data_IF_214653767297
#
_entry.id   IF_214653767297
#
_cell.length_a   1.000
_cell.length_b   1.000
_cell.length_c   1.000
_cell.angle_alpha   90.00
_cell.angle_beta   90.00
_cell.angle_gamma   90.00
#
_symmetry.space_group_name_H-M   'P 1'
#
loop_
_entity.id
_entity.type
_entity.pdbx_description
1 polymer ?
#
# COMPACT_ATOMS: atom_id res chain seq x y z
N UNK A 1 15.03 -23.07 16.07
CA UNK A 1 14.47 -23.77 17.42
C UNK A 1 13.50 -25.02 16.77
N UNK A 2 14.09 -26.29 17.86
CA UNK A 2 13.80 -27.52 17.02
C UNK A 2 11.93 -27.91 17.40
N UNK A 3 11.47 -27.11 16.33
CA UNK A 3 9.99 -27.84 15.94
C UNK A 3 9.13 -28.81 14.94
N UNK A 4 8.59 -29.88 16.15
CA UNK A 4 8.05 -31.15 15.61
C UNK A 4 6.81 -30.75 14.88
N UNK A 5 6.88 -30.30 14.02
CA UNK A 5 5.67 -30.22 13.02
C UNK A 5 4.53 -31.24 13.09
N UNK A 6 3.64 -31.67 13.69
CA UNK A 6 2.76 -32.62 13.12
C UNK A 6 1.78 -32.74 11.90
N UNK A 7 2.25 -33.37 10.70
CA UNK A 7 1.27 -33.25 9.91
C UNK A 7 0.57 -34.77 9.78
N UNK A 8 -0.52 -34.34 9.70
CA UNK A 8 -1.65 -34.85 9.74
C UNK A 8 -1.51 -36.80 9.64
N UNK A 9 -2.23 -36.98 10.57
CA UNK A 9 -2.36 -38.44 10.73
C UNK A 9 -3.74 -39.47 10.08
N UNK A 10 -3.42 -39.68 8.99
CA UNK A 10 -5.09 -40.71 8.90
C UNK A 10 -4.55 -42.22 9.17
N UNK A 11 -5.58 -42.81 10.66
CA UNK A 11 -5.46 -44.22 11.32
C UNK A 11 -4.11 -45.03 11.91
N UNK A 12 -3.43 -44.77 12.65
CA UNK A 12 -2.43 -45.58 13.75
C UNK A 12 -0.77 -45.25 12.86
N UNK A 13 -0.66 -44.98 12.27
CA UNK A 13 1.13 -44.17 12.29
C UNK A 13 1.55 -43.27 12.20
N UNK A 14 2.88 -42.60 13.26
CA UNK A 14 3.15 -41.82 13.03
C UNK A 14 4.24 -41.91 12.28
N UNK A 15 4.97 -40.74 11.23
CA UNK A 15 6.22 -40.52 10.22
C UNK A 15 6.94 -39.44 11.28
N UNK A 16 7.88 -39.75 11.69
CA UNK A 16 8.44 -38.66 11.81
C UNK A 16 9.51 -37.93 11.08
N UNK A 17 9.66 -36.26 10.84
CA UNK A 17 10.62 -36.09 10.42
C UNK A 17 11.67 -34.91 10.80
N UNK A 18 13.15 -35.24 10.82
CA UNK A 18 14.17 -33.74 10.72
C UNK A 18 14.20 -33.26 9.86
N UNK A 19 13.81 -31.53 10.12
CA UNK A 19 14.23 -30.47 9.04
C UNK A 19 15.32 -29.86 9.78
N UNK A 20 16.41 -29.51 8.88
CA UNK A 20 17.63 -29.12 9.33
C UNK A 20 17.43 -27.65 8.40
N UNK A 21 17.83 -26.38 9.01
CA UNK A 21 17.74 -25.05 8.32
C UNK A 21 19.54 -24.83 8.64
N UNK A 22 19.30 -24.45 7.29
CA UNK A 22 21.44 -24.31 7.37
C UNK A 22 21.28 -22.37 7.11
N UNK A 23 21.50 -21.88 8.04
CA UNK A 23 21.26 -20.33 7.92
C UNK A 23 23.05 -19.85 7.09
N UNK A 24 23.63 -20.27 7.04
CA UNK A 24 25.05 -20.00 6.04
C UNK A 24 24.92 -20.14 4.65
N UNK A 25 23.79 -21.05 4.12
CA UNK A 25 23.59 -21.36 2.65
C UNK A 25 22.15 -21.31 2.14
N UNK A 26 21.10 -21.01 3.35
CA UNK A 26 19.53 -21.07 3.40
C UNK A 26 19.22 -22.22 2.11
N UNK A 27 19.44 -23.56 2.66
CA UNK A 27 19.54 -24.81 1.89
C UNK A 27 18.46 -25.42 3.18
N UNK A 28 17.51 -26.53 3.11
CA UNK A 28 16.86 -26.68 3.55
C UNK A 28 17.10 -28.71 3.44
N UNK A 29 17.36 -28.81 4.75
CA UNK A 29 17.26 -31.26 4.15
C UNK A 29 16.36 -31.80 5.06
N UNK A 30 15.63 -32.67 4.68
CA UNK A 30 14.85 -34.08 5.19
C UNK A 30 15.34 -34.50 5.51
N UNK A 31 15.17 -35.20 7.09
CA UNK A 31 15.42 -36.49 7.70
C UNK A 31 14.96 -37.48 8.03
N UNK A 32 14.37 -38.64 7.66
CA UNK A 32 13.22 -39.17 7.83
C UNK A 32 14.02 -40.22 9.09
N UNK A 33 13.19 -40.75 10.18
CA UNK A 33 13.36 -41.21 11.84
C UNK A 33 12.23 -41.93 11.89
N UNK A 34 12.20 -43.64 11.27
CA UNK A 34 11.43 -44.44 11.56
C UNK A 34 9.66 -44.19 11.51
N UNK A 35 9.01 -45.43 11.45
CA UNK A 35 7.65 -45.76 12.06
C UNK A 35 7.14 -46.20 13.37
N UNK A 36 6.75 -46.51 13.70
CA UNK A 36 5.90 -46.90 15.38
C UNK A 36 4.87 -47.58 15.03
N UNK A 37 4.94 -49.04 15.26
CA UNK A 37 3.83 -50.00 14.70
C UNK A 37 2.37 -50.21 15.54
N UNK A 38 1.12 -50.03 15.25
CA UNK A 38 0.19 -50.53 15.97
C UNK A 38 -0.52 -51.40 15.08
N UNK A 39 -0.72 -52.85 15.32
CA UNK A 39 -1.24 -53.97 14.78
C UNK A 39 -2.46 -53.46 13.30
N UNK A 40 -1.63 -54.08 12.22
CA UNK A 40 -2.54 -53.78 10.64
C UNK A 40 -1.61 -54.45 9.75
N UNK A 41 -0.62 -55.22 9.38
CA UNK A 41 -0.05 -55.54 7.94
C UNK A 41 -1.35 -55.63 7.03
N UNK A 42 -1.12 -54.62 6.50
CA UNK A 42 -1.37 -54.39 4.37
C UNK A 42 -1.24 -53.33 3.94
N UNK A 43 -0.19 -52.69 4.24
CA UNK A 43 0.17 -51.60 2.91
C UNK A 43 1.20 -52.77 1.92
N UNK A 44 0.37 -53.14 0.92
CA UNK A 44 1.59 -53.93 0.18
C UNK A 44 2.30 -53.20 -0.98
N UNK A 45 3.52 -52.94 -0.26
CA UNK A 45 4.58 -51.97 -0.37
C UNK A 45 5.14 -51.71 -1.74
N UNK A 46 4.74 -50.61 -2.33
CA UNK A 46 5.00 -50.53 -4.37
C UNK A 46 4.70 -49.18 -4.65
N UNK A 47 4.31 -47.64 -3.48
CA UNK A 47 4.42 -46.35 -3.82
C UNK A 47 4.43 -45.87 -2.41
N UNK A 48 5.06 -44.64 -2.33
CA UNK A 48 4.84 -43.84 -1.39
C UNK A 48 5.02 -42.11 -2.11
N UNK A 49 4.35 -41.49 -1.75
CA UNK A 49 4.81 -39.74 -3.04
C UNK A 49 4.51 -39.09 -1.79
N UNK A 50 4.93 -38.09 -1.41
CA UNK A 50 5.28 -36.53 -0.85
C UNK A 50 5.44 -35.74 -1.97
N UNK A 51 4.47 -34.42 -1.42
CA UNK A 51 4.22 -33.37 -2.58
C UNK A 51 4.02 -31.96 -1.95
N UNK A 52 3.71 -31.14 -2.07
CA UNK A 52 3.37 -29.73 -1.41
C UNK A 52 2.33 -29.27 -2.07
N UNK A 53 1.06 -29.09 -1.65
CA UNK A 53 0.02 -28.37 -2.03
C UNK A 53 0.07 -26.98 -1.68
N UNK A 54 -0.06 -26.41 -2.87
CA UNK A 54 -0.56 -24.79 -3.07
C UNK A 54 -2.35 -24.36 -2.89
N UNK A 55 -2.49 -23.50 -2.52
CA UNK A 55 -4.39 -23.18 -2.54
C UNK A 55 -4.64 -23.08 -4.07
N UNK A 56 -4.40 -23.67 -5.21
CA UNK A 56 -4.61 -23.48 -6.36
C UNK A 56 -4.66 -25.08 -7.32
N UNK A 57 -4.50 -25.95 -6.37
CA UNK A 57 -4.70 -27.27 -7.08
C UNK A 57 -4.16 -27.97 -8.00
N UNK A 58 -3.16 -28.00 -8.17
CA UNK A 58 -2.11 -28.63 -9.43
C UNK A 58 -0.53 -29.40 -8.64
N UNK A 59 -0.81 -30.29 -8.73
CA UNK A 59 -0.40 -31.45 -8.31
C UNK A 59 1.76 -31.12 -8.83
N UNK A 60 2.36 -31.09 -8.33
CA UNK A 60 4.05 -31.70 -8.87
C UNK A 60 4.39 -32.82 -7.70
N UNK A 61 4.83 -33.72 -8.10
CA UNK A 61 5.23 -35.00 -7.55
C UNK A 61 7.12 -34.92 -7.30
N UNK A 62 7.30 -34.24 -5.63
CA UNK A 62 8.70 -34.52 -6.28
C UNK A 62 9.63 -35.56 -6.04
N UNK A 63 9.03 -36.91 -5.69
CA UNK A 63 9.57 -38.20 -5.82
C UNK A 63 8.61 -39.49 -5.56
N UNK A 64 9.58 -40.51 -6.32
CA UNK A 64 8.89 -41.63 -6.26
C UNK A 64 9.84 -42.62 -6.37
N UNK A 65 9.62 -43.80 -5.41
CA UNK A 65 10.61 -45.02 -5.04
C UNK A 65 9.73 -46.24 -5.80
N UNK A 66 10.17 -47.10 -6.51
CA UNK A 66 10.12 -48.57 -6.79
C UNK A 66 11.14 -49.67 -6.40
N UNK A 67 11.05 -49.98 -5.41
CA UNK A 67 12.02 -51.26 -4.87
C UNK A 67 13.46 -52.00 -5.47
N UNK A 68 14.35 -51.53 -6.71
CA UNK A 68 14.80 -51.88 -6.89
C UNK A 68 16.07 -50.69 -7.41
N UNK A 69 16.17 -49.75 -7.05
CA UNK A 69 17.06 -48.91 -7.01
C UNK A 69 16.71 -47.39 -6.81
N UNK A 70 17.75 -46.50 -6.21
CA UNK A 70 17.45 -45.05 -6.58
C UNK A 70 18.09 -44.93 -7.79
N UNK A 71 16.98 -44.11 -8.56
CA UNK A 71 17.63 -43.41 -9.80
C UNK A 71 18.97 -42.03 -9.17
N UNK A 72 20.00 -42.44 -9.26
CA UNK A 72 21.28 -41.08 -9.28
C UNK A 72 20.93 -40.73 -10.49
N UNK A 73 19.98 -39.25 -10.18
CA UNK A 73 20.48 -38.00 -10.63
C UNK A 73 19.77 -37.05 -9.94
N UNK A 74 20.19 -36.42 -8.80
CA UNK A 74 19.51 -35.58 -7.85
C UNK A 74 19.29 -34.25 -8.15
N UNK A 75 18.05 -34.14 -9.03
CA UNK A 75 18.13 -32.40 -9.99
C UNK A 75 18.20 -32.31 -8.55
N UNK A 76 19.25 -31.35 -8.20
CA UNK A 76 19.60 -30.10 -7.61
C UNK A 76 18.44 -29.02 -7.99
N UNK A 77 17.22 -28.96 -7.15
CA UNK A 77 16.85 -27.45 -7.17
C UNK A 77 17.49 -26.75 -6.62
N UNK A 78 18.31 -25.97 -7.28
CA UNK A 78 18.57 -24.80 -6.72
C UNK A 78 17.44 -23.95 -6.38
N UNK A 79 16.72 -23.52 -5.52
CA UNK A 79 16.47 -22.05 -5.60
C UNK A 79 17.12 -21.16 -5.21
N UNK A 80 17.33 -20.64 -6.84
CA UNK A 80 17.51 -19.00 -7.00
C UNK A 80 16.98 -18.29 -6.05
N UNK A 81 16.91 -17.24 -5.38
CA UNK A 81 15.96 -16.64 -4.78
C UNK A 81 15.94 -15.28 -5.96
N UNK A 82 15.69 -15.63 -7.05
CA UNK A 82 15.85 -14.69 -8.34
C UNK A 82 14.41 -15.41 -9.05
N UNK A 83 13.41 -14.90 -8.50
CA UNK A 83 12.24 -15.14 -9.82
C UNK A 83 11.22 -16.00 -8.80
N UNK A 84 10.75 -15.21 -7.88
CA UNK A 84 9.34 -15.81 -7.85
C UNK A 84 8.95 -14.49 -8.53
N UNK A 85 8.35 -15.58 -10.09
CA UNK A 85 7.57 -14.19 -10.96
C UNK A 85 6.68 -14.03 -10.57
N UNK A 86 6.59 -12.37 -10.68
CA UNK A 86 5.73 -11.73 -9.78
C UNK A 86 4.62 -11.68 -10.77
N UNK A 87 3.00 -12.19 -10.14
CA UNK A 87 2.02 -12.23 -10.69
C UNK A 87 0.89 -11.18 -10.31
N UNK A 88 0.98 -9.55 -10.96
CA UNK A 88 0.45 -9.03 -10.13
C UNK A 88 -0.83 -8.27 -9.94
N UNK A 89 -1.43 -9.20 -11.03
CA UNK A 89 -2.71 -9.05 -10.85
C UNK A 89 -3.58 -10.43 -10.47
N UNK A 90 -2.94 -11.32 -10.59
CA UNK A 90 -3.66 -12.84 -10.34
C UNK A 90 -3.97 -13.68 -10.78
N UNK A 91 -4.50 -13.14 -12.45
CA UNK A 91 -4.99 -13.59 -13.54
C UNK A 91 -4.20 -15.36 -14.21
N UNK A 92 -3.28 -15.79 -13.46
CA UNK A 92 -2.43 -16.42 -14.01
C UNK A 92 -1.71 -16.74 -14.63
N UNK A 93 -1.31 -15.87 -15.34
CA UNK A 93 -0.31 -15.43 -16.14
C UNK A 93 0.86 -14.74 -15.73
N UNK A 94 2.30 -14.68 -15.52
CA UNK A 94 3.52 -14.10 -14.90
C UNK A 94 3.98 -13.23 -15.72
N UNK A 95 3.70 -11.73 -14.93
CA UNK A 95 4.82 -10.51 -15.29
C UNK A 95 5.92 -10.67 -15.54
N UNK A 96 6.90 -12.39 -15.34
CA UNK A 96 8.47 -12.10 -16.11
C UNK A 96 7.92 -13.93 -16.52
N UNK A 97 6.95 -14.31 -17.24
CA UNK A 97 7.04 -15.58 -17.47
C UNK A 97 7.94 -16.31 -18.40
N UNK A 98 8.76 -15.77 -18.98
CA UNK A 98 9.89 -16.55 -19.55
C UNK A 98 11.34 -16.47 -18.50
N UNK A 99 11.29 -15.69 -17.80
CA UNK A 99 12.50 -15.66 -16.96
C UNK A 99 13.40 -15.22 -17.33
N UNK A 100 13.44 -13.99 -18.04
CA UNK A 100 14.36 -13.06 -18.36
C UNK A 100 15.27 -12.14 -17.37
N UNK A 101 14.23 -12.07 -16.39
CA UNK A 101 14.59 -10.99 -15.41
C UNK A 101 13.81 -9.47 -15.50
N UNK A 102 13.26 -9.38 -16.62
CA UNK A 102 12.80 -7.82 -17.13
C UNK A 102 11.23 -8.38 -17.80
N UNK A 103 10.05 -7.93 -17.03
CA UNK A 103 8.87 -8.23 -17.14
C UNK A 103 8.55 -7.46 -18.72
N UNK A 104 7.74 -7.96 -19.46
CA UNK A 104 6.83 -7.19 -20.54
C UNK A 104 8.02 -6.88 -22.04
N UNK A 105 9.23 -8.20 -21.40
CA UNK A 105 10.30 -7.62 -23.08
C UNK A 105 9.79 -8.96 -23.90
N UNK A 106 8.96 -9.82 -23.27
CA UNK A 106 8.55 -10.98 -24.37
C UNK A 106 7.24 -11.31 -23.54
N UNK A 107 6.25 -10.27 -24.10
CA UNK A 107 4.83 -10.02 -23.88
C UNK A 107 4.25 -11.49 -24.78
N UNK A 108 3.31 -12.10 -23.83
CA UNK A 108 2.65 -13.06 -24.71
C UNK A 108 1.66 -12.64 -25.56
N UNK A 109 1.20 -13.50 -26.59
CA UNK A 109 0.56 -12.33 -27.93
C UNK A 109 -0.36 -13.49 -28.68
N UNK A 110 -1.71 -13.17 -29.15
CA UNK A 110 -2.44 -14.17 -29.43
C UNK A 110 -2.63 -15.13 -28.72
N UNK A 111 -3.41 -15.15 -27.23
CA UNK A 111 -3.55 -15.99 -26.27
C UNK A 111 -2.73 -16.94 -25.94
N UNK A 112 -1.35 -17.08 -26.14
CA UNK A 112 -0.38 -17.71 -25.84
C UNK A 112 0.00 -17.32 -24.30
N UNK A 113 0.25 -18.09 -23.60
CA UNK A 113 0.26 -18.23 -21.76
C UNK A 113 0.95 -19.18 -21.23
N UNK A 114 2.85 -19.08 -21.86
CA UNK A 114 3.40 -19.80 -21.08
C UNK A 114 4.95 -19.40 -22.15
N UNK A 115 5.98 -19.26 -21.34
CA UNK A 115 7.35 -18.66 -21.76
C UNK A 115 7.22 -17.42 -22.51
N UNK A 116 6.29 -16.69 -22.10
CA UNK A 116 5.97 -15.05 -22.03
C UNK A 116 5.57 -14.94 -20.98
N UNK A 117 5.36 -13.13 -21.17
CA UNK A 117 5.32 -12.34 -19.79
C UNK A 117 4.11 -11.70 -20.04
N UNK A 118 3.15 -11.53 -19.52
CA UNK A 118 1.90 -11.10 -19.50
C UNK A 118 1.77 -9.65 -20.24
N UNK A 119 1.19 -9.89 -21.08
CA UNK A 119 0.69 -8.59 -21.51
C UNK A 119 0.08 -7.25 -20.56
N UNK A 120 -0.96 -7.55 -19.92
CA UNK A 120 -1.33 -6.30 -18.85
C UNK A 120 -1.28 -6.69 -17.38
N UNK A 121 -0.07 -6.54 -16.72
CA UNK A 121 0.60 -7.00 -15.48
C UNK A 121 -0.36 -6.28 -14.26
N UNK A 122 -0.84 -5.84 -14.87
CA UNK A 122 -2.09 -4.95 -13.43
C UNK A 122 -3.40 -5.32 -13.81
N UNK A 123 -3.93 -6.13 -14.89
CA UNK A 123 -5.65 -5.70 -15.62
C UNK A 123 -5.71 -7.21 -15.82
N UNK A 124 -6.24 -8.26 -15.09
CA UNK A 124 -6.78 -9.51 -15.08
C UNK A 124 -6.95 -9.95 -16.60
N UNK A 125 -6.33 -10.62 -17.29
CA UNK A 125 -6.49 -10.89 -18.79
C UNK A 125 -6.24 -12.40 -19.10
N UNK A 126 -6.27 -13.48 -18.23
CA UNK A 126 -6.02 -14.73 -18.45
C UNK A 126 -5.84 -15.12 -20.08
N UNK A 127 -6.47 -14.61 -21.02
CA UNK A 127 -6.54 -14.78 -22.44
C UNK A 127 -5.78 -14.55 -23.49
N UNK A 128 -4.72 -13.16 -22.84
CA UNK A 128 -3.57 -12.69 -23.31
C UNK A 128 -3.90 -12.34 -24.81
N UNK A 129 -5.15 -11.35 -24.70
CA UNK A 129 -5.30 -10.94 -26.02
C UNK A 129 -4.59 -9.67 -26.40
N UNK A 130 -4.32 -9.43 -27.88
CA UNK A 130 -3.59 -8.74 -28.47
C UNK A 130 -3.68 -8.28 -29.59
N UNK A 131 -4.76 -7.27 -30.49
CA UNK A 131 -5.47 -7.64 -31.75
C UNK A 131 -4.62 -7.22 -32.55
N UNK A 132 -3.81 -6.19 -32.21
CA UNK A 132 -2.90 -5.21 -33.05
C UNK A 132 -0.72 -5.82 -33.01
N UNK A 133 -1.33 -5.86 -31.88
CA UNK A 133 0.48 -7.33 -31.86
C UNK A 133 1.47 -6.01 -31.34
N UNK A 134 1.08 -5.05 -30.25
CA UNK A 134 1.96 -3.70 -29.97
C UNK A 134 2.84 -4.28 -28.75
N UNK A 135 2.48 -5.11 -28.07
CA UNK A 135 2.62 -6.02 -27.00
C UNK A 135 1.89 -5.75 -25.34
N UNK A 136 1.04 -4.71 -25.72
CA UNK A 136 -0.14 -4.30 -24.91
C UNK A 136 -1.24 -4.92 -25.14
N UNK A 137 -2.06 -5.54 -23.80
CA UNK A 137 -2.93 -6.92 -24.16
C UNK A 137 -4.25 -5.85 -24.42
N UNK A 138 -5.40 -6.32 -24.85
CA UNK A 138 -6.75 -5.59 -25.17
C UNK A 138 -7.47 -5.29 -24.06
N UNK A 139 -7.23 -5.27 -22.69
CA UNK A 139 -7.84 -5.45 -22.04
C UNK A 139 -7.12 -4.28 -21.01
N UNK A 140 -5.68 -3.69 -21.30
CA UNK A 140 -5.33 -2.60 -20.80
C UNK A 140 -4.60 -1.81 -21.31
N UNK A 141 -4.69 -2.00 -23.19
CA UNK A 141 -4.67 -1.30 -24.39
C UNK A 141 -5.31 -0.05 -24.61
N UNK A 142 -5.21 1.33 -24.25
CA UNK A 142 -5.83 2.50 -24.38
C UNK A 142 -5.81 2.82 -26.00
N UNK A 143 -5.57 1.93 -27.41
CA UNK A 143 -5.75 1.70 -28.31
C UNK A 143 -5.95 0.54 -29.25
N UNK A 144 -6.64 -0.36 -28.91
CA UNK A 144 -6.91 -1.82 -28.82
C UNK A 144 -6.69 -2.00 -30.41
N UNK A 145 -6.60 -1.48 -31.49
CA UNK A 145 -7.00 -1.63 -32.81
C UNK A 145 -5.63 -0.92 -33.83
N UNK A 146 -4.85 0.13 -32.97
CA UNK A 146 -3.85 1.13 -33.52
C UNK A 146 -2.40 0.99 -32.66
N UNK A 147 -1.67 0.29 -33.04
CA UNK A 147 -0.01 -0.13 -33.22
C UNK A 147 0.47 1.37 -31.89
N UNK A 148 0.73 1.05 -30.80
CA UNK A 148 1.18 2.28 -30.15
C UNK A 148 1.68 1.15 -28.32
N UNK A 149 3.13 0.68 -28.58
CA UNK A 149 3.59 0.13 -27.64
C UNK A 149 3.87 1.17 -26.17
N UNK A 150 3.79 2.48 -26.47
CA UNK A 150 4.19 3.70 -25.45
C UNK A 150 2.76 4.43 -24.77
N UNK A 151 1.73 3.37 -24.88
CA UNK A 151 0.03 4.34 -24.37
C UNK A 151 0.35 5.89 -23.83
N UNK A 152 1.04 6.16 -25.09
CA UNK A 152 1.16 7.68 -24.73
C UNK A 152 -0.67 8.25 -25.19
N UNK A 153 -0.87 9.13 -23.70
CA UNK A 153 -2.50 9.20 -23.64
C UNK A 153 -2.00 10.98 -22.94
N UNK A 154 -1.99 11.78 -24.16
CA UNK A 154 -1.67 13.14 -23.89
C UNK A 154 -2.15 13.88 -22.92
N UNK A 155 -3.48 14.01 -22.90
CA UNK A 155 -4.21 14.85 -22.59
C UNK A 155 -5.50 14.00 -21.26
N UNK A 156 -4.92 12.81 -21.06
CA UNK A 156 -5.69 11.49 -20.00
C UNK A 156 -7.21 11.26 -20.12
N UNK A 157 -7.64 11.18 -20.95
CA UNK A 157 -8.71 11.23 -21.49
C UNK A 157 -9.51 9.70 -21.74
N UNK A 158 -8.15 8.81 -21.53
CA UNK A 158 -8.23 7.43 -21.57
C UNK A 158 -8.31 6.66 -23.26
N UNK A 159 -8.37 7.61 -24.27
CA UNK A 159 -7.81 7.43 -25.66
C UNK A 159 -6.30 7.62 -26.07
N UNK A 160 -5.88 6.55 -26.16
CA UNK A 160 -4.16 6.87 -26.53
C UNK A 160 -4.05 8.10 -27.85
N UNK A 161 -2.88 8.61 -28.10
CA UNK A 161 -2.79 9.19 -29.05
C UNK A 161 -2.46 8.75 -30.08
N UNK A 162 -2.28 7.34 -30.37
CA UNK A 162 -2.35 6.71 -31.74
C UNK A 162 -3.58 6.25 -32.47
N UNK A 163 -4.63 6.77 -31.73
CA UNK A 163 -5.97 7.02 -31.85
C UNK A 163 -7.18 7.44 -31.89
N UNK A 164 -6.64 8.73 -30.78
CA UNK A 164 -7.34 9.53 -31.11
C UNK A 164 -6.92 10.82 -32.15
N UNK A 165 -8.04 11.82 -32.33
CA UNK A 165 -8.15 12.73 -33.39
C UNK A 165 -7.53 13.86 -32.50
N UNK A 166 -7.49 14.33 -31.78
CA UNK A 166 -7.50 15.42 -30.88
C UNK A 166 -6.17 15.36 -29.31
N UNK A 167 -5.35 14.91 -29.85
CA UNK A 167 -4.28 14.27 -28.76
C UNK A 167 -4.14 15.20 -27.41
N UNK A 168 -4.49 16.44 -27.63
CA UNK A 168 -4.16 17.75 -26.61
C UNK A 168 -5.57 17.96 -26.01
N UNK A 169 -6.64 17.49 -26.75
CA UNK A 169 -8.40 17.48 -26.21
C UNK A 169 -8.89 19.40 -26.58
N UNK A 170 -7.57 20.09 -27.05
CA UNK A 170 -7.63 21.65 -27.31
C UNK A 170 -8.94 22.24 -27.94
N UNK A 171 -9.78 21.06 -28.84
CA UNK A 171 -10.64 21.49 -29.64
C UNK A 171 -10.41 21.31 -31.06
N UNK A 172 -9.33 21.16 -31.56
CA UNK A 172 -8.89 21.19 -32.77
C UNK A 172 -7.90 19.63 -33.05
N UNK A 173 -8.60 19.33 -34.23
CA UNK A 173 -7.70 17.56 -34.39
C UNK A 173 -6.31 18.12 -34.93
N UNK A 174 -6.05 16.82 -34.81
CA UNK A 174 -4.45 16.29 -34.95
C UNK A 174 -4.55 16.81 -36.84
N UNK A 175 -5.03 16.20 -37.21
CA UNK A 175 -4.98 16.16 -38.90
C UNK A 175 -5.79 17.29 -39.62
N UNK A 176 -5.12 18.36 -39.60
CA UNK A 176 -5.86 19.48 -40.71
C UNK A 176 -6.27 19.29 -42.70
N UNK A 177 -7.88 18.95 -42.26
CA UNK A 177 -8.32 18.91 -43.82
C UNK A 177 -7.70 19.51 -45.12
N UNK A 178 -7.75 19.55 -46.31
CA UNK A 178 -6.80 20.43 -46.65
C UNK A 178 -7.54 20.99 -47.51
N UNK A 179 -7.38 22.68 -47.01
CA UNK A 179 -8.06 23.90 -47.79
C UNK A 179 -8.75 24.25 -45.82
N UNK A 180 -8.22 24.02 -44.91
CA UNK A 180 -8.97 24.33 -43.83
C UNK A 180 -7.95 25.31 -43.02
N UNK A 181 -8.18 26.49 -43.62
CA UNK A 181 -6.93 27.80 -43.17
C UNK A 181 -6.73 28.30 -41.71
N UNK A 182 -7.66 27.61 -40.49
CA UNK A 182 -7.48 27.52 -38.85
C UNK A 182 -6.26 26.46 -38.52
N UNK A 183 -5.72 25.76 -39.35
CA UNK A 183 -4.51 24.67 -39.05
C UNK A 183 -3.62 24.43 -39.48
N UNK A 184 -3.87 25.47 -40.92
CA UNK A 184 -2.59 25.06 -41.71
C UNK A 184 -0.99 25.29 -41.49
N UNK A 185 -0.73 25.84 -40.28
CA UNK A 185 0.89 25.53 -40.17
C UNK A 185 0.94 25.96 -38.74
N UNK A 186 2.03 24.84 -38.59
CA UNK A 186 2.40 24.82 -36.97
C UNK A 186 2.19 24.84 -35.51
N UNK A 187 0.90 24.40 -35.27
CA UNK A 187 0.12 23.88 -33.90
C UNK A 187 0.71 22.60 -33.84
N UNK A 188 1.93 22.38 -32.92
CA UNK A 188 2.07 20.73 -33.02
C UNK A 188 1.12 19.92 -32.12
N UNK A 189 0.57 18.82 -32.34
CA UNK A 189 -0.37 17.70 -32.41
C UNK A 189 -0.47 17.34 -30.63
N UNK A 190 0.71 17.35 -29.81
CA UNK A 190 1.14 16.86 -28.93
C UNK A 190 1.65 18.05 -27.89
N UNK A 191 1.26 19.32 -27.75
CA UNK A 191 1.61 20.61 -27.10
C UNK A 191 0.38 20.83 -26.18
N UNK A 192 -0.19 20.44 -25.32
CA UNK A 192 -1.52 21.76 -24.42
C UNK A 192 -0.73 22.69 -23.72
N UNK A 193 0.58 22.67 -23.53
CA UNK A 193 0.98 24.46 -23.25
C UNK A 193 1.19 25.35 -24.16
N UNK A 194 0.46 25.02 -25.66
CA UNK A 194 0.31 25.94 -26.23
C UNK A 194 -1.01 26.38 -26.17
N UNK A 195 -1.10 27.62 -26.04
CA UNK A 195 -2.80 28.07 -25.18
C UNK A 195 -3.31 28.51 -26.78
N UNK A 196 -4.04 28.86 -27.42
CA UNK A 196 -4.99 29.27 -28.36
C UNK A 196 -5.20 30.90 -26.99
N UNK A 197 -4.63 31.78 -27.49
CA UNK A 197 -4.15 32.95 -27.20
C UNK A 197 -3.15 33.30 -26.13
N UNK A 198 -1.80 32.63 -25.98
CA UNK A 198 -0.98 32.66 -25.16
C UNK A 198 -0.14 33.80 -25.90
N UNK A 199 0.51 34.43 -25.44
CA UNK A 199 1.47 35.44 -25.60
C UNK A 199 2.58 34.95 -26.81
N UNK A 200 2.85 35.83 -28.00
CA UNK A 200 3.53 35.32 -28.84
C UNK A 200 5.14 35.51 -28.35
N UNK A 201 5.98 34.36 -28.64
CA UNK A 201 7.39 34.31 -28.54
C UNK A 201 7.99 35.03 -30.05
N UNK A 202 8.31 35.97 -30.30
CA UNK A 202 8.72 36.84 -31.07
C UNK A 202 10.40 36.01 -31.57
N UNK A 203 10.23 36.16 -32.96
CA UNK A 203 11.67 35.69 -33.61
C UNK A 203 11.92 34.25 -33.60
N UNK A 204 11.27 33.29 -33.46
CA UNK A 204 11.13 32.45 -33.58
C UNK A 204 11.05 31.80 -35.13
N UNK A 205 10.42 31.82 -35.14
CA UNK A 205 9.35 32.00 -36.72
C UNK A 205 8.15 31.36 -36.42
N UNK A 206 7.54 30.85 -35.07
CA UNK A 206 6.47 30.36 -35.06
C UNK A 206 5.03 30.84 -34.70
N UNK A 207 3.86 30.15 -34.80
CA UNK A 207 3.02 30.55 -34.82
C UNK A 207 2.34 30.36 -33.25
N UNK A 208 2.61 30.91 -32.11
CA UNK A 208 2.88 30.26 -30.75
C UNK A 208 1.53 30.50 -29.81
N UNK A 209 0.66 31.30 -30.56
CA UNK A 209 -0.80 31.51 -30.12
C UNK A 209 -1.59 31.13 -31.30
N UNK A 210 -1.56 30.43 -32.36
CA UNK A 210 -2.48 30.31 -33.30
C UNK A 210 -3.25 30.58 -34.13
N UNK A 211 -3.20 32.12 -33.87
CA UNK A 211 -4.09 33.42 -34.78
C UNK A 211 -3.65 33.05 -35.76
N UNK A 212 -2.82 32.63 -37.07
CA UNK A 212 -2.54 32.27 -38.19
C UNK A 212 -1.75 34.06 -38.61
N UNK A 213 -0.79 34.55 -37.42
CA UNK A 213 -0.08 35.58 -38.08
C UNK A 213 1.49 35.22 -36.81
N UNK A 214 2.47 34.90 -37.84
CA UNK A 214 3.50 34.43 -37.47
C UNK A 214 4.70 35.86 -37.34
N UNK A 215 5.03 35.93 -35.75
CA UNK A 215 6.09 36.52 -35.12
C UNK A 215 5.60 38.28 -35.62
N UNK A 216 6.49 38.90 -36.40
CA UNK A 216 5.98 39.93 -36.86
C UNK A 216 4.67 40.69 -37.48
N UNK A 217 4.13 39.95 -38.11
CA UNK A 217 2.24 40.16 -38.23
C UNK A 217 1.14 40.63 -37.30
N UNK A 218 1.78 39.59 -35.90
CA UNK A 218 0.97 39.62 -34.85
C UNK A 218 1.11 41.36 -34.06
N UNK A 219 0.01 41.71 -33.46
CA UNK A 219 0.08 42.86 -32.57
C UNK A 219 0.72 42.97 -31.43
N UNK A 220 1.04 41.92 -30.97
CA UNK A 220 1.89 41.50 -29.59
C UNK A 220 3.60 41.62 -30.02
N UNK A 221 3.66 41.06 -31.72
CA UNK A 221 5.26 41.38 -31.54
C UNK A 221 5.84 42.26 -32.26
N UNK A 222 5.83 43.68 -31.12
CA UNK A 222 6.38 44.75 -31.84
C UNK A 222 6.27 46.18 -30.77
N UNK A 223 5.80 45.75 -29.47
CA UNK A 223 5.90 46.04 -28.07
C UNK A 223 7.67 46.20 -27.34
N UNK A 224 7.36 47.04 -26.46
CA UNK A 224 9.14 46.99 -25.61
C UNK A 224 8.77 45.88 -24.47
N UNK A 225 9.84 45.03 -24.83
CA UNK A 225 9.60 43.54 -23.83
C UNK A 225 11.00 43.86 -22.81
N UNK A 226 10.68 44.68 -21.27
CA UNK A 226 11.49 44.82 -20.56
C UNK A 226 12.81 43.84 -20.09
N UNK A 227 12.33 42.47 -19.80
CA UNK A 227 13.10 41.16 -18.90
C UNK A 227 13.12 40.37 -20.27
N UNK A 228 12.24 40.28 -21.16
CA UNK A 228 13.00 39.70 -22.54
C UNK A 228 12.35 37.59 -22.38
N UNK A 229 11.17 37.82 -21.73
CA UNK A 229 10.38 36.35 -21.29
C UNK A 229 9.25 36.37 -22.45
N UNK A 230 8.93 36.55 -23.17
CA UNK A 230 8.01 36.34 -24.62
C UNK A 230 7.15 37.46 -24.37
N UNK A 231 6.78 38.26 -22.91
CA UNK A 231 5.42 38.73 -23.20
C UNK A 231 5.74 40.57 -23.28
N UNK A 232 5.23 40.84 -23.91
CA UNK A 232 5.13 42.41 -24.31
C UNK A 232 4.95 43.33 -22.89
N UNK A 233 5.52 44.22 -22.76
CA UNK A 233 5.40 45.37 -21.12
C UNK A 233 4.02 45.80 -20.83
N UNK A 234 3.30 45.86 -22.05
CA UNK A 234 1.50 46.17 -22.05
C UNK A 234 0.66 44.94 -21.70
N UNK A 235 0.90 44.19 -21.73
CA UNK A 235 0.23 43.17 -20.93
C UNK A 235 0.79 42.19 -20.64
N UNK A 236 2.59 41.92 -19.70
CA UNK A 236 2.92 41.49 -18.62
C UNK A 236 2.18 42.17 -17.58
N UNK A 237 2.21 40.39 -16.80
CA UNK A 237 1.61 41.53 -15.19
C UNK A 237 2.92 41.63 -14.34
N UNK A 238 4.31 41.11 -14.78
CA UNK A 238 5.32 41.56 -14.06
C UNK A 238 6.66 41.73 -14.82
N UNK A 239 6.44 42.54 -15.60
CA UNK A 239 7.53 43.92 -16.77
C UNK A 239 8.75 43.58 -16.52
N UNK A 240 9.28 43.61 -15.53
CA UNK A 240 11.31 43.77 -15.41
C UNK A 240 11.52 42.60 -15.04
N UNK A 241 10.51 41.05 -14.69
CA UNK A 241 11.03 39.90 -14.19
C UNK A 241 10.53 38.88 -14.93
N UNK A 242 11.30 38.26 -15.45
CA UNK A 242 10.97 36.90 -16.25
C UNK A 242 10.02 35.99 -16.06
N UNK A 243 8.58 36.02 -16.45
CA UNK A 243 7.53 35.11 -16.00
C UNK A 243 6.70 34.76 -17.45
N UNK A 244 6.90 34.33 -18.05
CA UNK A 244 6.42 33.56 -19.77
C UNK A 244 4.94 33.04 -19.17
N UNK A 245 5.03 32.29 -18.11
CA UNK A 245 3.75 31.72 -17.81
C UNK A 245 2.59 32.69 -17.02
N UNK A 246 2.88 33.86 -16.81
CA UNK A 246 2.05 35.28 -16.54
C UNK A 246 0.79 34.19 -15.59
N UNK A 247 1.33 33.70 -14.48
CA UNK A 247 0.80 33.16 -13.44
C UNK A 247 0.62 34.37 -12.42
N UNK A 248 -0.92 34.16 -11.91
CA UNK A 248 -1.72 35.41 -10.94
C UNK A 248 -2.93 34.77 -10.20
N UNK A 249 -2.41 34.03 -9.16
CA UNK A 249 -2.69 33.34 -8.25
C UNK A 249 -3.99 34.16 -7.32
N UNK A 250 -4.00 35.33 -7.34
CA UNK A 250 -5.14 36.38 -6.97
C UNK A 250 -6.15 36.70 -7.87
N UNK A 251 -5.67 36.97 -8.82
CA UNK A 251 -6.12 38.13 -9.94
C UNK A 251 -6.13 39.59 -10.15
N UNK A 252 -5.01 40.20 -9.08
CA UNK A 252 -5.00 41.38 -8.80
C UNK A 252 -4.39 42.28 -10.08
N UNK A 253 -4.17 41.31 -11.08
CA UNK A 253 -2.89 41.53 -12.09
C UNK A 253 -1.37 42.05 -11.92
N UNK A 254 -0.80 41.73 -10.80
CA UNK A 254 0.18 41.82 -10.42
C UNK A 254 0.78 40.48 -10.78
N UNK A 255 1.38 39.72 -11.57
CA UNK A 255 2.13 38.35 -11.48
C UNK A 255 2.80 38.16 -10.29
N UNK A 256 2.42 36.94 -10.20
CA UNK A 256 3.47 35.79 -9.03
C UNK A 256 5.05 35.89 -8.78
N UNK A 257 4.98 35.99 -10.22
CA UNK A 257 6.86 36.27 -9.86
C UNK A 257 7.49 37.70 -9.28
N UNK A 258 6.46 38.55 -9.31
CA UNK A 258 6.54 40.02 -8.74
C UNK A 258 6.22 40.44 -7.91
N UNK A 259 4.62 39.93 -7.29
CA UNK A 259 3.86 39.66 -6.39
C UNK A 259 4.40 39.45 -4.48
N UNK A 260 4.35 39.91 -4.12
CA UNK A 260 4.69 39.54 -2.58
C UNK A 260 3.49 39.30 -1.89
N UNK A 261 2.62 38.80 -2.11
CA UNK A 261 1.41 38.23 -1.13
C UNK A 261 0.51 37.44 -2.59
N UNK A 262 0.72 36.98 -2.25
CA UNK A 262 0.81 35.53 -4.01
C UNK A 262 -0.96 35.51 -4.00
N UNK A 263 -1.08 35.04 -3.11
CA UNK A 263 -2.82 34.59 -2.87
C UNK A 263 -3.78 35.36 -1.82
N UNK A 264 -3.13 36.69 -2.01
CA UNK A 264 -3.60 37.67 -0.82
C UNK A 264 -4.39 37.60 0.33
N UNK A 265 -3.82 36.63 0.27
CA UNK A 265 -4.50 36.35 2.34
C UNK A 265 -3.84 37.22 3.49
N UNK A 266 -2.95 38.31 2.87
CA UNK A 266 -2.49 39.27 3.94
C UNK A 266 -1.56 39.12 4.67
N UNK A 267 -1.26 37.80 4.63
CA UNK A 267 0.63 37.54 4.84
C UNK A 267 1.47 37.31 3.93
N UNK A 268 2.77 38.14 4.01
CA UNK A 268 3.64 38.36 2.90
C UNK A 268 4.19 37.02 2.51
N UNK A 269 5.06 36.64 1.39
CA UNK A 269 5.29 35.78 0.65
C UNK A 269 6.45 34.73 1.81
N UNK A 270 7.21 35.63 2.23
CA UNK A 270 8.46 35.86 3.13
C UNK A 270 7.99 34.92 4.16
N UNK A 271 6.83 35.72 5.03
CA UNK A 271 6.53 35.22 6.23
C UNK A 271 5.11 34.31 6.42
N UNK A 272 4.76 33.59 5.44
CA UNK A 272 3.57 32.91 4.83
C UNK A 272 4.18 31.71 4.69
N UNK A 273 3.92 30.46 5.61
CA UNK A 273 3.57 28.90 5.36
C UNK A 273 2.85 27.86 4.55
N UNK A 274 2.22 29.00 3.79
CA UNK A 274 1.91 29.01 2.12
C UNK A 274 1.49 29.33 1.42
N UNK A 275 2.36 30.26 0.57
CA UNK A 275 2.89 31.08 -0.49
C UNK A 275 1.83 31.22 -1.37
N UNK A 276 1.18 29.71 -1.68
CA UNK A 276 0.31 29.65 -2.74
C UNK A 276 -0.82 29.36 -2.37
N UNK A 277 -1.75 29.63 -1.77
CA UNK A 277 -2.83 29.08 -0.56
C UNK A 277 -2.79 29.56 0.68
N UNK A 278 -4.53 30.14 0.04
CA UNK A 278 -4.76 30.99 1.14
C UNK A 278 -5.00 30.63 2.42
N UNK A 279 -4.06 31.16 3.75
CA UNK A 279 -4.14 30.74 4.79
C UNK A 279 -4.11 31.99 5.95
N UNK A 280 -4.98 32.33 6.18
CA UNK A 280 -4.77 33.96 7.04
C UNK A 280 -3.96 33.95 8.28
N UNK A 281 -4.38 32.67 8.92
CA UNK A 281 -4.61 32.53 10.50
C UNK A 281 -2.88 31.61 10.75
N UNK A 282 -2.82 31.36 8.93
CA UNK A 282 -1.18 30.33 9.28
C UNK A 282 -1.22 29.09 10.54
N UNK A 283 -2.17 28.53 10.24
CA UNK A 283 -1.77 27.05 11.08
C UNK A 283 -0.96 26.47 10.54
N UNK A 284 -0.30 25.42 11.55
CA UNK A 284 0.73 24.66 11.15
C UNK A 284 0.88 23.71 12.08
N UNK A 285 0.02 22.49 12.40
CA UNK A 285 -0.01 21.65 13.75
C UNK A 285 0.80 20.63 13.68
N UNK A 286 1.44 20.72 13.08
CA UNK A 286 2.96 19.39 13.10
C UNK A 286 4.54 20.44 13.75
N UNK A 287 3.87 21.35 13.25
CA UNK A 287 5.15 22.57 13.63
C UNK A 287 6.26 22.18 11.90
N UNK A 288 6.21 21.95 11.23
CA UNK A 288 7.30 21.58 9.92
C UNK A 288 7.35 22.88 8.83
N UNK A 289 7.54 22.99 7.86
CA UNK A 289 7.93 24.19 6.97
C UNK A 289 6.55 24.35 6.15
N UNK A 290 5.46 23.74 5.70
CA UNK A 290 4.51 23.67 5.38
C UNK A 290 3.32 23.81 6.21
N UNK A 291 1.99 24.79 5.90
CA UNK A 291 0.84 24.73 7.23
C UNK A 291 -0.06 24.10 6.39
N UNK A 292 -1.04 24.01 7.32
CA UNK A 292 -2.26 23.30 7.40
C UNK A 292 -2.80 23.23 5.76
N UNK A 293 -2.96 24.53 5.22
CA UNK A 293 -3.51 24.78 4.24
C UNK A 293 -2.65 24.19 3.13
N UNK A 294 -2.09 24.08 2.76
CA UNK A 294 -0.99 23.52 1.59
C UNK A 294 -0.17 21.71 2.21
N UNK A 295 0.04 21.63 3.46
CA UNK A 295 0.36 20.48 3.99
C UNK A 295 -0.68 19.27 3.79
N UNK A 296 0.10 18.09 2.95
CA UNK A 296 -1.01 16.96 2.61
C UNK A 296 -1.24 16.06 3.88
N UNK A 297 -0.29 16.06 4.70
CA UNK A 297 -0.46 15.13 6.39
C UNK A 297 -0.71 16.88 7.35
N UNK A 298 -1.53 17.46 8.29
CA UNK A 298 -1.42 18.32 8.73
C UNK A 298 -0.88 18.19 10.17
N UNK A 299 -0.63 16.97 10.18
CA UNK A 299 -0.17 16.76 11.87
C UNK A 299 1.05 15.80 11.71
N UNK A 300 1.33 15.54 10.75
CA UNK A 300 2.74 14.25 10.21
C UNK A 300 2.97 13.07 11.02
N UNK A 301 1.87 11.99 11.36
CA UNK A 301 1.23 11.03 11.84
C UNK A 301 1.63 9.65 10.97
N UNK A 302 1.46 10.01 9.38
CA UNK A 302 1.08 8.98 8.32
C UNK A 302 0.58 8.67 7.77
N UNK A 303 -0.88 9.64 7.97
CA UNK A 303 -1.81 9.20 7.43
C UNK A 303 -2.34 10.97 6.88
N UNK A 304 -2.51 10.86 5.45
CA UNK A 304 -3.22 11.97 5.07
C UNK A 304 -4.44 12.33 4.82
N UNK A 305 -4.22 13.84 4.96
CA UNK A 305 -5.96 14.74 5.65
C UNK A 305 -6.80 13.74 4.75
N UNK A 306 -6.56 13.24 3.35
CA UNK A 306 -7.82 13.12 2.68
C UNK A 306 -8.11 11.69 3.13
N UNK A 307 -7.60 11.32 3.57
CA UNK A 307 -8.03 9.25 3.76
C UNK A 307 -8.51 9.80 5.86
N UNK A 308 -7.72 10.59 5.70
CA UNK A 308 -8.66 10.97 7.44
C UNK A 308 -9.87 11.88 7.94
N UNK A 309 -9.85 12.90 6.86
CA UNK A 309 -11.70 13.03 6.49
C UNK A 309 -12.27 11.83 5.65
N UNK A 310 -12.04 10.55 4.97
CA UNK A 310 -12.78 9.46 4.60
C UNK A 310 -13.36 8.46 6.31
N UNK A 311 -12.38 8.33 6.19
CA UNK A 311 -12.38 7.51 7.85
C UNK A 311 -13.30 8.80 9.18
N UNK A 312 -12.92 9.73 9.00
CA UNK A 312 -13.33 10.90 10.09
C UNK A 312 -12.72 11.13 11.47
N UNK A 313 -11.61 10.89 11.15
CA UNK A 313 -10.19 11.67 11.77
C UNK A 313 -10.22 12.85 11.74
N UNK A 314 -9.06 13.36 12.62
CA UNK A 314 -9.06 14.81 12.55
C UNK A 314 -7.21 15.04 11.96
N UNK A 315 -7.73 15.73 10.94
CA UNK A 315 -6.44 16.16 10.37
C UNK A 315 -5.04 16.82 10.96
N UNK A 316 -5.96 17.40 11.90
CA UNK A 316 -4.45 18.14 12.56
C UNK A 316 -4.33 17.55 14.31
N UNK A 317 -4.42 16.43 14.40
CA UNK A 317 -4.48 15.61 15.60
C UNK A 317 -4.52 14.15 15.18
N UNK A 318 -3.18 14.26 15.76
CA UNK A 318 -2.26 12.58 15.50
C UNK A 318 -2.57 11.71 16.28
N UNK A 319 -3.60 11.67 17.39
CA UNK A 319 -4.26 10.65 17.81
C UNK A 319 -6.09 11.35 18.66
N UNK A 320 -6.78 11.25 17.05
CA UNK A 320 -8.25 11.35 17.11
C UNK A 320 -8.89 11.52 18.52
N UNK A 321 -8.77 9.99 18.93
CA UNK A 321 -9.43 9.99 20.34
C UNK A 321 -8.96 9.75 21.47
N UNK A 322 -7.69 10.15 21.27
CA UNK A 322 -6.87 10.80 22.85
C UNK A 322 -6.29 9.68 23.39
N UNK A 323 -6.51 8.01 23.34
CA UNK A 323 -6.08 7.18 24.27
C UNK A 323 -4.86 6.76 23.97
N UNK A 324 -3.88 7.60 23.17
CA UNK A 324 -2.43 7.54 23.03
C UNK A 324 -1.46 6.58 22.24
N UNK A 325 -2.57 6.16 21.18
CA UNK A 325 -1.75 5.81 19.91
C UNK A 325 -2.25 6.58 18.62
N UNK A 326 -1.33 6.87 17.81
CA UNK A 326 -1.93 7.56 16.41
C UNK A 326 -3.01 7.12 15.82
N UNK A 327 -3.73 7.98 14.86
CA UNK A 327 -4.69 7.48 13.99
C UNK A 327 -4.13 6.99 12.49
N UNK A 328 -2.64 6.64 12.57
CA UNK A 328 -1.82 5.70 11.22
C UNK A 328 -1.81 4.49 11.92
N UNK A 329 -1.12 4.05 13.51
CA UNK A 329 -0.83 3.18 14.42
C UNK A 329 -2.33 2.62 14.43
N UNK A 330 -3.31 2.96 14.51
CA UNK A 330 -4.73 2.64 14.70
C UNK A 330 -4.65 1.48 13.54
N UNK A 331 -5.31 2.54 12.53
CA UNK A 331 -5.85 2.42 11.20
C UNK A 331 -4.47 1.25 10.07
N UNK A 332 -3.35 1.04 10.58
CA UNK A 332 -2.51 0.19 10.54
C UNK A 332 -1.99 -1.29 10.96
N UNK A 333 -3.05 -1.19 12.51
CA UNK A 333 -2.11 -2.10 13.40
C UNK A 333 -2.34 -3.29 12.76
N UNK A 334 -2.75 -4.11 11.73
CA UNK A 334 -2.83 -5.60 10.82
C UNK A 334 -1.82 -5.33 10.00
N UNK A 335 -1.16 -3.99 9.67
CA UNK A 335 0.34 -4.16 9.00
C UNK A 335 -0.39 -3.54 7.56
N UNK A 336 -1.38 -3.44 7.38
CA UNK A 336 -1.94 -3.42 5.70
C UNK A 336 -2.31 -1.86 6.18
N UNK A 337 -2.19 -0.56 5.71
CA UNK A 337 -2.27 0.79 5.62
C UNK A 337 -3.09 1.19 4.21
N UNK A 338 -3.51 -0.17 3.74
CA UNK A 338 -4.40 0.29 2.10
C UNK A 338 -5.55 0.00 2.04
N UNK A 339 -6.08 -0.67 3.18
CA UNK A 339 -7.36 -0.50 3.69
C UNK A 339 -7.94 -0.79 4.99
N UNK A 340 -8.55 0.08 5.39
CA UNK A 340 -9.15 0.76 6.54
C UNK A 340 -10.07 -0.35 6.99
N UNK A 341 -10.49 -1.63 7.35
CA UNK A 341 -11.37 -2.22 8.31
C UNK A 341 -11.33 -1.87 9.61
N UNK A 342 -12.40 -1.00 10.00
CA UNK A 342 -12.10 -1.63 11.90
C UNK A 342 -12.95 -2.59 12.28
N UNK A 343 -12.39 -2.91 13.58
CA UNK A 343 -13.23 -3.89 14.32
C UNK A 343 -14.36 -3.46 14.40
N UNK A 344 -15.45 -4.46 14.75
CA UNK A 344 -15.15 -6.17 14.02
C UNK A 344 -15.48 -6.50 13.17
N UNK A 345 -15.30 -5.62 11.96
CA UNK A 345 -15.15 -5.93 10.49
C UNK A 345 -14.08 -6.81 9.90
N UNK A 346 -13.36 -6.41 10.20
CA UNK A 346 -11.45 -6.59 10.10
C UNK A 346 -10.21 -6.62 11.33
N UNK A 347 -9.53 -6.59 11.03
CA UNK A 347 -7.99 -6.24 12.11
C UNK A 347 -7.58 -5.32 12.91
N UNK A 348 -8.00 -3.93 12.63
CA UNK A 348 -8.07 -3.01 12.53
C UNK A 348 -7.90 -2.17 13.84
N UNK A 349 -7.66 -1.22 14.62
CA UNK A 349 -8.14 -0.68 16.01
C UNK A 349 -9.28 0.37 15.37
N UNK A 350 -9.93 1.28 16.06
CA UNK A 350 -10.63 2.47 15.92
C UNK A 350 -10.48 3.38 16.57
N UNK A 351 -9.75 4.07 15.23
CA UNK A 351 -9.22 5.71 15.45
C UNK A 351 -10.51 6.97 16.23
N UNK A 352 -11.52 6.22 16.53
CA UNK A 352 -12.52 7.18 16.60
C UNK A 352 -12.66 6.95 18.09
N UNK A 353 -12.47 5.71 18.72
CA UNK A 353 -13.17 5.01 19.83
C UNK A 353 -11.86 4.54 20.89
N UNK A 354 -11.73 5.38 22.00
CA UNK A 354 -10.15 4.74 22.48
C UNK A 354 -9.91 3.01 23.24
N UNK A 355 -10.89 2.60 23.06
CA UNK A 355 -11.18 1.28 23.85
C UNK A 355 -11.93 0.66 22.53
N UNK A 356 -11.32 -0.21 21.53
CA UNK A 356 -11.88 -1.00 20.58
C UNK A 356 -12.74 -1.79 20.41
N UNK A 357 -12.53 -2.62 21.69
CA UNK A 357 -13.67 -3.82 21.84
C UNK A 357 -14.52 -3.99 22.49
N UNK A 358 -14.38 -2.68 23.69
CA UNK A 358 -15.44 -2.02 24.65
C UNK A 358 -15.49 -2.72 25.97
N UNK A 359 -14.28 -3.42 26.42
CA UNK A 359 -14.21 -3.68 27.84
C UNK A 359 -14.04 -3.15 28.64
N UNK A 360 -13.47 -2.02 28.43
CA UNK A 360 -13.33 -0.64 29.58
C UNK A 360 -11.51 -0.28 29.48
N UNK A 361 -10.46 -1.09 28.82
CA UNK A 361 -9.34 -0.68 28.78
C UNK A 361 -9.06 0.06 27.56
N UNK A 362 -8.41 0.67 27.80
CA UNK A 362 -8.27 1.28 26.30
C UNK A 362 -7.14 0.87 25.69
N UNK A 363 -7.33 1.12 24.36
CA UNK A 363 -6.06 -0.08 23.08
C UNK A 363 -4.72 0.71 23.79
N UNK A 364 -4.35 1.45 23.90
CA UNK A 364 -3.28 1.64 24.29
C UNK A 364 -2.81 1.76 25.67
N UNK A 365 -3.75 1.22 26.32
CA UNK A 365 -3.30 0.89 28.12
C UNK A 365 -3.32 -1.15 27.58
N UNK A 366 -3.76 -1.46 26.59
CA UNK A 366 -3.94 -3.05 26.41
C UNK A 366 -2.70 -3.39 25.77
N UNK A 367 -2.05 -2.11 24.72
CA UNK A 367 -0.95 -2.63 24.03
C UNK A 367 0.28 -2.58 25.09
N UNK A 368 0.57 -1.62 25.51
CA UNK A 368 1.47 -1.41 26.77
C UNK A 368 1.80 -2.38 27.74
N UNK A 369 0.60 -3.29 28.45
CA UNK A 369 0.42 -4.12 28.92
C UNK A 369 0.85 -5.64 28.43
N UNK A 370 0.03 -5.54 26.89
CA UNK A 370 0.67 -6.76 26.34
C UNK A 370 -0.87 -7.63 26.39
N UNK A 371 -1.65 -7.40 26.74
CA UNK A 371 -3.29 -7.60 25.81
C UNK A 371 -3.70 -7.21 24.89
N UNK A 372 -5.02 -8.03 24.29
CA UNK A 372 -5.07 -7.91 22.78
C UNK A 372 -6.53 -7.13 22.58
N UNK A 373 -6.15 -5.63 22.11
CA UNK A 373 -7.63 -4.54 22.22
C UNK A 373 -8.53 -5.10 21.21
N UNK A 374 -8.49 -6.47 20.22
CA UNK A 374 -9.24 -6.54 19.26
C UNK A 374 -10.31 -8.00 20.36
N UNK A 375 -10.14 -7.70 21.38
CA UNK A 375 -10.36 -9.01 22.11
C UNK A 375 -11.08 -8.62 23.68
N UNK A 376 -12.42 -8.77 23.63
CA UNK A 376 -13.18 -8.23 24.94
C UNK A 376 -12.88 -9.58 26.43
N UNK A 377 -12.16 -10.85 26.15
CA UNK A 377 -11.64 -11.51 27.05
C UNK A 377 -10.41 -11.39 27.29
N UNK A 378 -9.94 -10.64 27.09
CA UNK A 378 -8.37 -10.51 27.25
C UNK A 378 -8.05 -8.80 27.63
N UNK A 379 -7.74 -8.86 28.63
CA UNK A 379 -7.80 -7.56 29.43
C UNK A 379 -7.04 -7.78 30.94
N UNK A 380 -6.31 -5.95 31.05
CA UNK A 380 -5.30 -5.77 32.31
C UNK A 380 -6.28 -6.29 33.64
N UNK A 381 -5.71 -7.61 34.16
CA UNK A 381 -6.46 -7.93 35.58
C UNK A 381 -8.10 -8.52 35.42
N UNK A 382 -8.09 -9.14 34.08
CA UNK A 382 -9.16 -10.16 33.50
C UNK A 382 -9.25 -11.98 34.85
N UNK A 383 -7.98 -11.82 35.32
CA UNK A 383 -7.58 -13.07 36.23
C UNK A 383 -7.49 -14.33 34.89
N UNK A 384 -7.37 -14.35 33.95
CA UNK A 384 -6.77 -14.95 32.82
C UNK A 384 -5.73 -15.33 32.70
N UNK A 385 -4.79 -16.04 33.63
CA UNK A 385 -3.44 -16.06 33.50
C UNK A 385 -2.57 -16.84 32.59
N UNK A 386 -3.54 -17.63 32.06
CA UNK A 386 -2.87 -19.08 30.92
C UNK A 386 -3.79 -18.54 29.50
N UNK A 387 -4.50 -17.34 29.33
CA UNK A 387 -4.98 -16.86 28.25
C UNK A 387 -5.77 -17.90 27.14
N UNK A 388 -6.37 -18.77 27.58
CA UNK A 388 -7.25 -19.64 27.53
C UNK A 388 -8.55 -19.11 27.04
N UNK A 389 -8.79 -17.61 27.21
CA UNK A 389 -10.02 -17.28 27.26
C UNK A 389 -11.24 -17.34 28.77
N UNK A 390 -11.07 -18.30 29.54
CA UNK A 390 -11.59 -18.64 30.70
C UNK A 390 -11.15 -18.83 31.65
N UNK A 391 -11.70 -17.36 33.03
CA UNK A 391 -11.11 -17.75 34.23
C UNK A 391 -12.23 -19.01 34.73
N UNK A 392 -10.77 -20.29 35.42
CA UNK A 392 -11.22 -21.50 35.50
C UNK A 392 -10.23 -21.78 36.72
N UNK A 393 -10.00 -23.11 37.34
CA UNK A 393 -9.75 -23.71 37.96
C UNK A 393 -8.22 -24.00 38.00
N UNK A 394 -7.92 -24.14 36.68
CA UNK A 394 -6.48 -23.96 35.77
C UNK A 394 -5.78 -22.26 35.82
N UNK A 395 -6.32 -21.41 36.11
CA UNK A 395 -5.66 -20.08 36.98
C UNK A 395 -5.35 -19.94 37.95
N UNK A 396 -6.80 -20.41 39.05
CA UNK A 396 -6.46 -20.52 40.25
C UNK A 396 -5.48 -21.20 41.09
N UNK A 397 -4.89 -22.56 40.15
CA UNK A 397 -4.13 -23.32 40.39
C UNK A 397 -2.47 -22.12 39.78
N UNK A 398 -2.19 -21.59 39.07
CA UNK A 398 -1.20 -21.10 38.30
C UNK A 398 -0.88 -19.71 39.22
N UNK A 399 -1.97 -19.20 39.48
CA UNK A 399 -1.89 -17.94 40.88
C UNK A 399 -1.49 -18.40 42.12
N UNK A 400 -2.07 -19.67 42.78
CA UNK A 400 -1.43 -20.61 44.13
C UNK A 400 -0.03 -20.42 43.30
N UNK A 401 0.73 -21.07 42.62
CA UNK A 401 1.91 -21.48 42.05
C UNK A 401 2.55 -20.15 42.22
N UNK A 402 2.09 -19.44 41.35
CA UNK A 402 3.13 -17.65 41.37
C UNK A 402 3.42 -17.33 43.04
N UNK A 403 2.02 -17.23 43.70
CA UNK A 403 1.62 -16.50 44.87
C UNK A 403 2.41 -17.23 46.08
N UNK A 404 2.75 -18.84 46.21
CA UNK A 404 3.41 -19.46 46.54
C UNK A 404 4.89 -19.84 46.41
N UNK A 405 5.82 -18.72 45.16
CA UNK A 405 6.99 -19.04 44.89
C UNK A 405 7.44 -20.58 44.60
N UNK A 406 6.32 -20.95 44.18
CA UNK A 406 6.58 -22.46 42.80
C UNK A 406 6.82 -22.35 41.40
N UNK A 407 6.20 -21.35 41.28
CA UNK A 407 6.29 -20.49 39.99
C UNK A 407 6.99 -19.06 39.39
N UNK A 408 8.30 -18.83 38.86
CA UNK A 408 7.89 -17.67 38.50
C UNK A 408 7.12 -16.97 37.38
N UNK A 409 6.60 -16.16 37.39
CA UNK A 409 5.33 -15.86 36.60
C UNK A 409 6.23 -15.23 35.40
N UNK A 410 5.55 -15.23 34.32
CA UNK A 410 5.42 -14.50 33.22
C UNK A 410 5.31 -12.93 33.40
N UNK A 411 5.37 -12.14 32.83
CA UNK A 411 5.34 -10.59 32.49
C UNK A 411 3.86 -10.33 32.42
N UNK A 412 3.11 -11.35 31.34
CA UNK A 412 1.37 -11.32 30.63
C UNK A 412 0.71 -11.57 32.00
N UNK A 413 1.73 -12.84 32.73
CA UNK A 413 1.19 -13.93 33.54
C UNK A 413 0.76 -12.83 35.16
N UNK A 414 1.19 -11.38 35.46
CA UNK A 414 1.16 -10.76 35.95
C UNK A 414 0.66 -9.84 35.67
N UNK A 415 -0.19 -9.27 34.48
CA UNK A 415 -0.85 -8.31 33.53
C UNK A 415 -2.64 -9.13 33.99
N UNK A 416 -2.81 -10.07 33.46
CA UNK A 416 -3.53 -10.46 33.90
C UNK A 416 -4.08 -10.98 35.14
N UNK A 417 -3.31 -11.14 35.93
CA UNK A 417 -3.16 -11.95 37.45
C UNK A 417 -3.15 -10.41 38.58
N UNK A 418 -3.21 -9.45 37.98
CA UNK A 418 -3.20 -8.68 39.05
C UNK A 418 -4.68 -7.85 38.93
N UNK A 419 -5.62 -8.38 39.74
CA UNK A 419 -6.55 -8.55 39.78
C UNK A 419 -7.20 -7.63 40.88
N UNK A 420 -6.43 -6.88 41.57
CA UNK A 420 -6.35 -6.07 42.64
C UNK A 420 -7.93 -5.38 42.80
N UNK A 421 -8.46 -5.09 43.74
CA UNK A 421 -9.64 -4.15 44.02
C UNK A 421 -9.47 -2.89 42.92
N UNK A 422 -9.86 -2.84 42.00
CA UNK A 422 -10.12 -1.73 41.15
C UNK A 422 -9.75 -0.15 41.57
N UNK A 423 -8.63 0.23 40.88
CA UNK A 423 -8.07 1.60 41.34
C UNK A 423 -6.79 1.53 41.53
N UNK A 424 -5.85 0.46 41.79
CA UNK A 424 -4.42 0.62 42.27
C UNK A 424 -3.45 -0.87 41.84
N UNK A 425 -3.48 -1.51 40.72
CA UNK A 425 -2.53 -2.93 40.60
C UNK A 425 -1.47 -2.38 41.26
N UNK A 426 -1.23 -3.07 41.81
CA UNK A 426 0.44 -2.77 42.97
C UNK A 426 1.26 -3.04 41.94
N UNK A 427 1.54 -3.88 40.91
CA UNK A 427 2.28 -4.44 39.68
C UNK A 427 3.01 -5.68 40.75
N UNK A 428 2.43 -6.59 41.27
CA UNK A 428 2.69 -7.42 41.56
C UNK A 428 1.29 -8.48 42.12
N UNK A 429 0.99 -10.26 41.45
CA UNK A 429 0.38 -10.93 41.58
C UNK A 429 0.63 -11.29 43.23
N UNK A 430 -0.44 -10.96 44.14
CA UNK A 430 -0.69 -11.45 45.88
C UNK A 430 -1.43 -12.38 46.00
N UNK A 431 -1.81 -12.45 47.40
CA UNK A 431 -2.73 -13.56 47.68
C UNK A 431 -4.46 -13.08 48.01
N UNK A 432 -3.95 -11.84 47.92
CA UNK A 432 -5.76 -11.24 47.47
C UNK A 432 -6.26 -11.56 46.23
N UNK A 433 -5.06 -11.85 45.19
CA UNK A 433 -5.46 -11.76 43.91
C UNK A 433 -5.99 -13.04 43.51
N UNK A 434 -4.82 -14.07 43.95
CA UNK A 434 -5.47 -15.65 43.41
C UNK A 434 -6.38 -15.52 44.44
N UNK A 435 -7.05 -15.13 45.32
CA UNK A 435 -7.94 -15.51 46.36
C UNK A 435 -9.32 -15.01 45.54
N UNK A 436 -9.32 -13.98 44.35
CA UNK A 436 -9.86 -13.22 44.05
C UNK A 436 -10.46 -13.92 42.43
N UNK A 437 -9.32 -14.38 41.70
CA UNK A 437 -9.23 -15.42 40.68
C UNK A 437 -10.21 -16.93 41.17
N UNK A 438 -9.80 -17.76 42.58
CA UNK A 438 -10.47 -18.07 42.65
C UNK A 438 -11.98 -18.12 42.63
N UNK A 439 -12.49 -16.73 43.33
CA UNK A 439 -13.75 -16.79 43.75
C UNK A 439 -14.73 -16.87 42.08
N UNK A 440 -13.70 -15.79 41.19
CA UNK A 440 -14.32 -15.42 39.69
C UNK A 440 -14.43 -17.17 39.09
N UNK A 441 -13.29 -17.74 38.97
CA UNK A 441 -13.26 -19.28 38.44
C UNK A 441 -14.85 -19.94 39.37
N UNK A 442 -15.19 -19.73 40.62
CA UNK A 442 -16.55 -20.62 40.96
C UNK A 442 -17.36 -19.84 41.19
N UNK A 443 -17.37 -18.92 39.91
CA UNK A 443 -18.46 -17.75 39.84
C UNK A 443 -19.65 -17.14 40.72
N UNK A 444 -18.30 -16.62 41.83
CA UNK A 444 -18.92 -16.05 43.25
C UNK A 444 -18.60 -14.77 43.09
N UNK A 445 -17.99 -13.65 42.44
CA UNK A 445 -17.89 -12.63 41.81
C UNK A 445 -17.71 -12.69 40.42
N UNK A 446 -18.67 -11.36 39.76
CA UNK A 446 -18.33 -10.92 38.53
C UNK A 446 -17.11 -9.88 38.54
N UNK A 447 -15.96 -9.60 37.95
CA UNK A 447 -15.55 -7.85 37.64
C UNK A 447 -16.26 -6.99 37.05
#
# INVERSE_FOLDING_TARGET
MYDQVPLYSDGGSSLTFEVILSESDKSMAFIYNSLQNGTGLFVDGRSASVGLENTDGMAGVLYSYNGQRALRDGLVVKFDPQSAVFDTDCDGIADDGDNSGTAGDHPCTGGATLNCDDNCPAVSNPGQGDIDGDGVGDACDNCPASYNPDQADFDGDQLGDACDADDDNDGFPDMCPPNNPTCMFDCAPKNASIFPGVPEVCNDGLDNDCDGTTDSADLDCGATDSDGDGISDAIDNCKFILNPGQEDMDGDGIGDACDTDKDADGVLDVDDNCPNGWNPDQLNSDGDFMGDACDPDDDNDGLLDVFEISIGTDPSNQDTDNDGITDYDEVCFDGNCSLYEPYPSGGDLNALRPDTDGDGADDYLELTQGTDPLLATSYPGDGDINEDGVVDIADTLLAIRIVNGTLVPTSQQMVHGDVAPLGNPNGLMDIADALLIMRKAAGLVSY
#
